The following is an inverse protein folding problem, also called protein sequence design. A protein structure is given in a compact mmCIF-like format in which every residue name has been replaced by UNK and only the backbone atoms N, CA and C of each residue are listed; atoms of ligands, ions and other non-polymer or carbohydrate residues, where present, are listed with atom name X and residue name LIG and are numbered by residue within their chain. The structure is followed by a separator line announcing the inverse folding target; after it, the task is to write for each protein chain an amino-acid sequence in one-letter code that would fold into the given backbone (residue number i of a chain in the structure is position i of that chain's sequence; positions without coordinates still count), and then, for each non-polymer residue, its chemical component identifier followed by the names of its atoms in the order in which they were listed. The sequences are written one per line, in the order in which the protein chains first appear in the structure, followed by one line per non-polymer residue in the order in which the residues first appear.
data_IF_430563800767
#
_entry.id   IF_430563800767
#
_cell.length_a   1.000
_cell.length_b   1.000
_cell.length_c   1.000
_cell.angle_alpha   90.00
_cell.angle_beta   90.00
_cell.angle_gamma   90.00
#
_symmetry.space_group_name_H-M   'P 1'
#
loop_
_entity.id
_entity.type
_entity.pdbx_description
1 polymer ?
#
# COMPACT_ATOMS: atom_id res chain seq x y z
N UNK A 1 30.82 46.02 32.23
CA UNK A 1 31.36 46.15 30.88
C UNK A 1 30.98 44.34 30.82
N UNK A 2 30.30 44.51 29.81
CA UNK A 2 29.59 43.79 29.18
C UNK A 2 29.76 42.74 28.35
N UNK A 3 30.05 41.10 28.73
CA UNK A 3 30.53 40.18 27.97
C UNK A 3 29.04 39.62 27.05
N UNK A 4 29.10 39.76 25.86
CA UNK A 4 27.71 39.53 24.94
C UNK A 4 28.48 37.86 23.80
N UNK A 5 27.45 37.26 24.43
CA UNK A 5 27.50 35.78 23.84
C UNK A 5 28.64 35.35 22.64
N UNK A 6 29.05 34.13 22.55
CA UNK A 6 28.71 33.61 21.39
C UNK A 6 28.29 31.63 21.43
N UNK A 7 27.20 31.73 20.97
CA UNK A 7 25.92 30.11 21.56
C UNK A 7 26.31 29.62 19.73
N UNK A 8 27.19 29.10 19.30
CA UNK A 8 27.26 28.59 17.95
C UNK A 8 26.21 27.22 18.02
N UNK A 9 25.19 27.77 17.15
CA UNK A 9 24.05 27.14 16.80
C UNK A 9 24.31 25.99 15.67
N UNK A 10 24.86 25.15 15.46
CA UNK A 10 25.08 24.14 14.51
C UNK A 10 23.60 23.30 13.90
N UNK A 11 23.43 24.46 13.16
CA UNK A 11 21.78 24.12 12.01
C UNK A 11 22.20 22.41 11.72
N UNK A 12 21.42 21.66 12.00
CA UNK A 12 20.82 20.21 11.86
C UNK A 12 19.93 20.46 10.72
N UNK A 13 21.10 20.67 9.36
CA UNK A 13 19.96 20.13 8.46
C UNK A 13 20.12 19.15 7.90
N UNK A 14 18.78 18.29 8.27
CA UNK A 14 18.28 17.29 7.70
C UNK A 14 17.97 17.34 6.38
N UNK A 15 18.51 17.16 5.39
CA UNK A 15 17.95 17.10 4.18
C UNK A 15 16.70 16.43 4.02
N UNK A 16 15.73 16.95 3.21
CA UNK A 16 14.16 16.07 3.40
C UNK A 16 15.03 14.88 2.20
N UNK A 17 14.46 13.87 3.08
CA UNK A 17 15.01 12.48 2.41
C UNK A 17 13.62 12.42 1.20
N UNK A 18 14.08 12.73 0.13
CA UNK A 18 12.60 12.48 -0.76
C UNK A 18 12.19 10.98 -1.06
N UNK A 19 10.97 10.87 -0.15
CA UNK A 19 10.60 9.61 -0.28
C UNK A 19 10.14 9.18 -1.47
N UNK A 20 10.49 8.08 -2.11
CA UNK A 20 10.00 7.37 -3.25
C UNK A 20 9.01 8.04 -3.27
N UNK A 21 8.39 9.13 -4.57
CA UNK A 21 7.20 9.63 -4.91
C UNK A 21 6.06 8.15 -5.36
N UNK A 22 4.83 8.29 -5.78
CA UNK A 22 4.09 7.43 -5.98
C UNK A 22 4.50 7.15 -7.72
N UNK A 23 4.50 5.52 -7.34
CA UNK A 23 4.68 4.87 -8.58
C UNK A 23 3.66 3.95 -9.60
N UNK A 24 4.09 4.41 -10.67
CA UNK A 24 2.78 4.04 -11.74
C UNK A 24 3.14 2.08 -12.00
N UNK A 25 1.90 1.13 -11.63
CA UNK A 25 2.37 0.14 -11.45
C UNK A 25 1.47 -1.08 -12.11
N UNK A 26 1.23 -1.56 -12.85
CA UNK A 26 0.49 -2.59 -13.11
C UNK A 26 0.78 -3.61 -11.84
N UNK A 27 -0.59 -4.53 -11.28
CA UNK A 27 -0.53 -5.26 -10.13
C UNK A 27 -1.69 -6.12 -10.42
N UNK A 28 -1.35 -7.59 -10.02
CA UNK A 28 -2.02 -8.90 -10.34
C UNK A 28 -2.11 -9.52 -9.28
N UNK A 29 -3.16 -9.14 -8.65
CA UNK A 29 -3.35 -9.56 -7.12
C UNK A 29 -4.74 -10.77 -6.96
N UNK A 30 -4.69 -11.23 -6.05
CA UNK A 30 -6.47 -12.03 -6.11
C UNK A 30 -7.18 -11.88 -5.09
N UNK A 31 -8.13 -11.73 -4.58
CA UNK A 31 -9.70 -11.26 -3.78
C UNK A 31 -9.50 -12.70 -3.00
N UNK A 32 -9.35 -12.45 -1.24
CA UNK A 32 -9.51 -13.61 -0.69
C UNK A 32 -9.83 -12.77 0.93
N UNK A 33 -10.36 -13.25 1.02
CA UNK A 33 -11.09 -13.11 2.83
C UNK A 33 -11.58 -11.20 2.73
N UNK A 34 -12.10 -10.71 1.02
CA UNK A 34 -12.03 -9.42 1.05
C UNK A 34 -11.12 -8.41 0.71
N UNK A 35 -9.56 -8.87 1.09
CA UNK A 35 -8.40 -8.38 0.89
C UNK A 35 -7.65 -9.04 -0.62
N UNK A 36 -7.24 -7.57 -1.13
CA UNK A 36 -6.58 -8.29 -2.42
C UNK A 36 -5.19 -8.57 -2.02
N UNK A 37 -4.44 -9.75 -2.76
CA UNK A 37 -3.38 -9.96 -2.14
C UNK A 37 -2.55 -10.38 -3.26
N UNK A 38 -1.50 -10.05 -3.52
CA UNK A 38 -0.62 -10.81 -4.28
C UNK A 38 0.93 -11.37 -4.01
N UNK A 39 0.50 -12.09 -4.37
CA UNK A 39 1.44 -13.13 -3.60
C UNK A 39 1.46 -13.82 -2.03
N UNK A 40 2.26 -13.01 -1.19
CA UNK A 40 2.46 -12.86 -0.08
C UNK A 40 2.35 -11.82 0.79
N UNK A 41 1.95 -10.75 -0.29
CA UNK A 41 1.98 -9.39 0.46
C UNK A 41 -0.05 -8.69 0.09
N UNK A 42 0.04 -8.15 1.43
CA UNK A 42 -1.84 -8.06 1.40
C UNK A 42 -1.14 -6.13 1.15
N UNK A 43 -1.98 -5.51 -0.17
CA UNK A 43 -1.71 -4.42 -0.66
C UNK A 43 -3.40 -3.63 0.04
N UNK A 44 -3.01 -2.24 0.95
CA UNK A 44 -4.44 -2.03 0.57
C UNK A 44 -4.61 -0.92 -0.69
N UNK A 45 -5.53 -1.54 -1.21
CA UNK A 45 -6.69 -0.85 -2.57
C UNK A 45 -7.03 0.33 -2.14
N UNK A 46 -6.88 1.50 -2.57
CA UNK A 46 -7.12 3.09 -2.53
C UNK A 46 -8.37 3.47 -3.68
N UNK A 47 -9.19 4.07 -3.29
CA UNK A 47 -9.72 5.14 -4.73
C UNK A 47 -8.78 6.36 -5.09
N UNK A 48 -9.55 6.96 -5.90
CA UNK A 48 -8.35 8.63 -5.89
C UNK A 48 -8.41 9.63 -4.72
N UNK A 49 -9.89 9.24 -4.15
CA UNK A 49 -9.57 9.86 -2.82
C UNK A 49 -9.26 9.49 -1.94
N UNK A 50 -8.48 8.37 -1.83
CA UNK A 50 -8.02 7.91 -0.88
C UNK A 50 -8.38 6.95 -0.11
N UNK A 51 -9.54 6.83 0.20
CA UNK A 51 -10.88 5.95 0.33
C UNK A 51 -10.41 4.16 0.56
N UNK A 52 -10.55 3.66 1.18
CA UNK A 52 -10.16 2.19 0.94
C UNK A 52 -11.63 1.39 -0.12
N UNK A 53 -11.09 0.79 -1.37
CA UNK A 53 -12.05 0.15 -2.06
C UNK A 53 -11.94 -1.28 -1.62
N UNK A 54 -14.13 -1.64 -1.41
CA UNK A 54 -14.37 -2.74 -1.70
C UNK A 54 -13.85 -3.48 -2.94
N UNK A 55 -13.84 -4.37 -2.26
CA UNK A 55 -13.44 -5.86 -3.41
C UNK A 55 -14.27 -6.84 -3.23
N UNK A 56 -14.87 -7.17 -1.82
CA UNK A 56 -15.71 -8.38 -1.93
C UNK A 56 -16.26 -8.88 -3.03
N UNK A 57 -16.64 -8.07 -4.26
CA UNK A 57 -17.61 -8.26 -5.33
C UNK A 57 -16.64 -9.23 -5.99
N UNK A 58 -14.97 -9.54 -6.02
CA UNK A 58 -14.18 -10.20 -6.49
C UNK A 58 -13.76 -10.91 -5.29
N UNK A 59 -14.19 -11.38 -4.86
CA UNK A 59 -13.64 -12.71 -3.95
C UNK A 59 -13.97 -13.79 -5.11
N UNK A 60 -12.56 -14.58 -4.35
CA UNK A 60 -11.98 -15.96 -5.66
C UNK A 60 -11.76 -15.22 -6.96
N UNK A 61 -11.25 -13.79 -7.13
CA UNK A 61 -10.99 -13.45 -8.64
C UNK A 61 -9.64 -13.06 -8.30
N UNK A 62 -8.47 -13.38 -9.42
CA UNK A 62 -7.34 -12.49 -9.92
C UNK A 62 -8.03 -11.40 -10.54
N UNK A 63 -7.49 -10.07 -9.77
CA UNK A 63 -7.83 -8.60 -10.47
C UNK A 63 -6.14 -8.36 -11.14
N UNK A 64 -6.51 -7.65 -12.16
CA UNK A 64 -5.14 -6.76 -12.58
C UNK A 64 -5.67 -5.16 -12.65
N UNK A 65 -4.73 -4.61 -11.83
CA UNK A 65 -5.39 -3.48 -11.27
C UNK A 65 -4.44 -2.56 -11.88
N UNK A 66 -4.43 -1.27 -12.63
CA UNK A 66 -3.35 -0.18 -12.87
C UNK A 66 -3.74 0.85 -11.90
N UNK A 67 -2.36 1.22 -11.36
CA UNK A 67 -2.58 2.63 -10.02
C UNK A 67 -1.23 3.04 -10.00
N UNK A 68 -1.37 3.47 -8.73
CA UNK A 68 -0.34 4.01 -8.22
C UNK A 68 0.14 3.17 -6.88
N UNK A 69 1.44 3.35 -6.61
CA UNK A 69 1.78 2.47 -5.33
C UNK A 69 2.77 3.58 -4.51
N UNK A 70 1.83 3.86 -3.71
CA UNK A 70 2.20 4.76 -3.10
C UNK A 70 3.24 3.98 -1.65
N UNK A 71 3.99 4.84 -0.93
CA UNK A 71 4.65 4.40 0.51
C UNK A 71 3.53 3.51 1.09
N UNK A 72 4.36 2.54 2.37
CA UNK A 72 3.35 2.31 3.44
C UNK A 72 2.16 0.87 2.85
N UNK A 73 2.56 0.22 1.35
CA UNK A 73 1.84 -0.79 0.88
C UNK A 73 0.10 -0.01 0.50
N UNK A 74 0.33 1.04 0.07
CA UNK A 74 -0.82 1.69 -0.43
C UNK A 74 -0.92 1.54 -2.13
N UNK A 75 -2.08 1.59 -2.45
CA UNK A 75 -2.02 1.51 -3.97
C UNK A 75 -3.74 2.28 -4.54
N UNK A 76 -3.09 3.16 -4.89
CA UNK A 76 -4.21 4.21 -5.55
C UNK A 76 -5.08 3.61 -7.03
N UNK A 77 -5.85 3.24 -7.59
CA UNK A 77 -6.32 2.27 -8.67
C UNK A 77 -7.05 3.23 -9.56
N UNK A 78 -6.23 3.94 -10.67
CA UNK A 78 -6.48 4.58 -11.50
C UNK A 78 -7.13 3.89 -12.89
N UNK A 79 -7.51 3.18 -12.76
CA UNK A 79 -8.29 2.27 -14.11
C UNK A 79 -9.33 1.11 -13.27
N UNK A 80 -10.10 0.66 -14.05
CA UNK A 80 -11.48 0.11 -13.59
C UNK A 80 -10.78 -1.59 -13.55
N UNK A 81 -11.10 -2.26 -12.41
CA UNK A 81 -9.99 -3.56 -12.09
C UNK A 81 -11.01 -4.44 -12.91
N UNK A 82 -9.87 -5.62 -13.74
CA UNK A 82 -9.62 -6.37 -14.69
C UNK A 82 -9.62 -7.64 -14.18
N UNK A 83 -11.04 -8.54 -14.37
CA UNK A 83 -10.69 -10.06 -13.79
C UNK A 83 -10.14 -11.00 -14.68
N UNK A 84 -9.09 -11.42 -14.09
CA UNK A 84 -8.16 -11.98 -15.11
C UNK A 84 -9.14 -13.80 -14.86
N UNK A 85 -10.14 -13.67 -14.25
CA UNK A 85 -9.96 -15.46 -14.02
C UNK A 85 -10.27 -15.85 -12.27
N UNK A 86 -10.05 -17.11 -12.09
CA UNK A 86 -10.35 -17.72 -10.22
C UNK A 86 -8.76 -17.26 -10.26
N UNK A 87 -8.74 -17.15 -8.86
CA UNK A 87 -7.55 -17.06 -8.32
C UNK A 87 -7.29 -18.47 -8.51
N UNK A 88 -5.56 -18.42 -8.29
CA UNK A 88 -4.84 -20.06 -8.26
C UNK A 88 -4.76 -20.11 -6.90
N UNK A 89 -5.27 -21.57 -6.88
CA UNK A 89 -5.39 -22.34 -5.42
C UNK A 89 -4.03 -22.72 -4.78
N UNK A 90 -3.33 -20.91 -4.59
CA UNK A 90 -2.59 -20.70 -3.21
C UNK A 90 -2.93 -20.30 -2.55
N UNK A 91 -3.78 -20.61 -1.62
CA UNK A 91 -4.17 -19.95 -0.15
C UNK A 91 -2.85 -19.10 0.03
N UNK A 92 -2.80 -17.16 0.35
CA UNK A 92 -2.05 -17.10 0.88
C UNK A 92 -2.07 -17.59 2.42
N UNK A 93 -1.47 -17.91 3.09
CA UNK A 93 -1.10 -18.41 4.11
C UNK A 93 -0.85 -17.18 5.03
N UNK A 94 -2.47 -16.75 4.85
CA UNK A 94 -3.00 -15.41 5.91
C UNK A 94 -2.78 -16.32 7.00
N UNK A 95 -2.00 -16.46 8.07
CA UNK A 95 -2.32 -17.04 9.52
C UNK A 95 -3.04 -16.49 10.09
N UNK A 96 -4.27 -17.12 10.42
CA UNK A 96 -5.40 -16.59 11.16
C UNK A 96 -4.59 -16.06 12.83
N UNK A 97 -5.07 -14.61 12.25
CA UNK A 97 -4.77 -13.87 13.42
C UNK A 97 -5.63 -14.40 14.67
N UNK A 98 -4.71 -14.93 15.64
CA UNK A 98 -5.21 -16.10 16.60
C UNK A 98 -6.77 -15.20 16.99
N UNK A 99 -7.86 -15.32 17.33
CA UNK A 99 -8.60 -14.87 18.20
C UNK A 99 -8.47 -15.09 19.35
N UNK A 100 -7.96 -13.65 20.48
CA UNK A 100 -7.91 -13.38 21.52
C UNK A 100 -9.72 -13.99 22.08
N UNK A 101 -9.07 -15.42 22.61
CA UNK A 101 -10.52 -15.40 23.58
C UNK A 101 -10.42 -14.89 24.88
#
# INVERSE_FOLDING_TARGET
MVRIALIVALGLQAGAADASGPVRKTYNGGVVDGADVAGRHIIRLLNRDGRPVDVSAFEGQRLRLIGDLLPGDNFIIVDRPLPLGPCAKGRPRVHPRPANA
#
